data_IF_203422839057
#
_entry.id   IF_203422839057
#
_cell.length_a   1.000
_cell.length_b   1.000
_cell.length_c   1.000
_cell.angle_alpha   90.00
_cell.angle_beta   90.00
_cell.angle_gamma   90.00
#
_symmetry.space_group_name_H-M   'P 1'
#
loop_
_entity.id
_entity.type
_entity.pdbx_description
1 polymer ?
#
# COMPACT_ATOMS: atom_id res chain seq x y z
N UNK A 1 -7.70 -6.87 -22.42
CA UNK A 1 -8.65 -5.14 -22.01
C UNK A 1 -7.38 -3.99 -22.12
N UNK A 2 -6.92 -3.65 -23.35
CA UNK A 2 -6.32 -2.56 -23.02
C UNK A 2 -6.27 -1.51 -22.54
N UNK A 3 -5.66 -0.89 -21.48
CA UNK A 3 -5.70 -0.01 -20.86
C UNK A 3 -4.96 1.33 -21.79
N UNK A 4 -5.76 1.83 -22.53
CA UNK A 4 -5.32 2.93 -24.10
C UNK A 4 -4.48 3.48 -23.11
N UNK A 5 -2.47 3.83 -23.71
CA UNK A 5 -2.08 4.39 -23.94
C UNK A 5 -2.25 6.28 -23.05
N UNK A 6 -3.36 6.47 -24.25
CA UNK A 6 -4.09 7.84 -23.59
C UNK A 6 -4.75 7.74 -22.05
N UNK A 7 -5.47 6.38 -21.32
CA UNK A 7 -6.02 6.73 -19.96
C UNK A 7 -3.97 7.00 -19.21
N UNK A 8 -3.28 6.32 -19.41
CA UNK A 8 -1.75 6.99 -18.98
C UNK A 8 -1.40 7.98 -19.05
N UNK A 9 -1.55 8.61 -20.33
CA UNK A 9 -1.29 9.68 -20.58
C UNK A 9 -2.03 10.97 -19.78
N UNK A 10 -3.91 10.40 -19.77
CA UNK A 10 -4.06 11.54 -19.12
C UNK A 10 -4.54 11.68 -17.76
N UNK A 11 -3.93 10.31 -17.02
CA UNK A 11 -3.50 10.73 -15.51
C UNK A 11 -2.14 11.33 -15.05
N UNK A 12 -1.44 11.00 -16.00
CA UNK A 12 0.19 11.75 -15.97
C UNK A 12 0.12 12.96 -16.17
N UNK A 13 -0.83 13.45 -17.41
CA UNK A 13 -0.50 14.37 -18.18
C UNK A 13 -1.62 16.24 -17.56
N UNK A 14 -2.89 15.20 -17.08
CA UNK A 14 -3.44 16.42 -16.52
C UNK A 14 -2.71 16.97 -15.13
N UNK A 15 -1.67 16.50 -14.48
CA UNK A 15 -1.07 17.26 -13.29
C UNK A 15 0.28 17.94 -13.46
N UNK A 16 0.75 17.46 -14.77
CA UNK A 16 2.04 18.42 -15.90
C UNK A 16 1.32 19.45 -16.33
N UNK A 17 0.38 19.12 -17.13
CA UNK A 17 -0.32 20.54 -18.14
C UNK A 17 -0.97 21.38 -16.99
N UNK A 18 -1.55 20.79 -15.96
CA UNK A 18 -1.98 22.12 -14.99
C UNK A 18 -0.45 23.07 -13.95
N UNK A 19 0.79 22.15 -13.47
CA UNK A 19 1.59 22.55 -12.91
C UNK A 19 2.05 23.59 -14.28
N UNK A 20 2.64 23.34 -15.21
CA UNK A 20 2.92 23.72 -16.63
C UNK A 20 2.09 25.20 -16.85
N UNK A 21 1.03 25.32 -16.56
CA UNK A 21 0.26 26.36 -16.72
C UNK A 21 -0.20 27.38 -15.37
N UNK A 22 0.14 26.76 -14.24
CA UNK A 22 0.24 27.30 -13.04
C UNK A 22 1.61 28.36 -12.97
N UNK A 23 2.56 27.40 -13.77
CA UNK A 23 3.93 28.82 -13.82
C UNK A 23 4.21 29.53 -14.99
N UNK A 24 2.84 29.52 -15.82
CA UNK A 24 2.92 30.19 -16.87
C UNK A 24 1.80 31.68 -16.85
N UNK A 25 1.07 31.58 -15.65
CA UNK A 25 0.11 32.19 -15.15
C UNK A 25 1.06 33.89 -14.57
N UNK A 26 0.71 34.99 -15.63
CA UNK A 26 1.74 36.47 -15.52
C UNK A 26 0.66 37.13 -14.28
N UNK A 27 1.66 37.32 -13.16
CA UNK A 27 1.63 37.98 -12.17
C UNK A 27 0.81 39.59 -12.19
N UNK A 28 -0.51 39.21 -11.92
CA UNK A 28 -1.44 40.78 -11.93
C UNK A 28 -0.82 41.26 -10.22
N UNK A 29 0.04 42.37 -10.49
CA UNK A 29 0.68 42.93 -9.47
C UNK A 29 -0.85 43.41 -8.28
N UNK A 30 -0.38 43.21 -6.89
CA UNK A 30 -1.37 43.55 -6.21
C UNK A 30 -1.14 45.31 -6.10
N UNK A 31 -2.36 45.76 -6.23
CA UNK A 31 -2.10 47.25 -5.78
C UNK A 31 -2.01 47.48 -3.83
N UNK A 32 -1.79 47.96 -3.16
CA UNK A 32 -1.27 48.59 -2.13
C UNK A 32 -2.70 48.45 -1.27
N UNK A 33 -3.37 47.55 -0.29
CA UNK A 33 -4.38 47.54 0.42
C UNK A 33 -4.25 48.58 1.48
N UNK A 34 -5.23 49.68 1.68
CA UNK A 34 -5.85 50.77 2.36
C UNK A 34 -5.83 49.94 3.57
N UNK A 35 -5.38 50.60 4.87
CA UNK A 35 -5.22 49.96 6.25
C UNK A 35 -6.70 49.95 6.79
N UNK A 36 -7.32 49.60 6.28
CA UNK A 36 -9.04 49.41 7.70
C UNK A 36 -8.62 48.51 8.45
N UNK A 37 -9.14 48.86 9.86
CA UNK A 37 -9.09 48.89 10.87
C UNK A 37 -9.99 47.82 11.69
N UNK A 38 -10.40 46.73 10.80
CA UNK A 38 -11.01 45.74 11.14
C UNK A 38 -11.07 45.34 12.72
N UNK A 39 -12.08 45.70 13.43
CA UNK A 39 -12.60 45.35 14.48
C UNK A 39 -12.36 43.98 14.71
N UNK A 40 -11.90 43.02 16.04
CA UNK A 40 -11.74 41.73 16.11
C UNK A 40 -13.42 40.86 15.78
N UNK A 41 -13.76 41.02 14.54
CA UNK A 41 -15.13 40.31 14.12
C UNK A 41 -14.56 38.57 13.72
N UNK A 42 -15.33 38.04 14.59
CA UNK A 42 -14.81 36.65 14.66
C UNK A 42 -14.37 36.00 12.98
N UNK A 43 -12.92 36.10 13.15
CA UNK A 43 -12.32 35.65 11.96
C UNK A 43 -12.57 33.75 12.04
N UNK A 44 -13.66 34.05 11.32
CA UNK A 44 -13.80 32.49 10.75
C UNK A 44 -13.87 31.95 9.90
N UNK A 45 -12.64 31.25 9.25
CA UNK A 45 -12.26 30.87 8.07
C UNK A 45 -13.25 29.80 7.54
N UNK A 46 -13.51 30.11 6.30
CA UNK A 46 -14.73 29.35 5.65
C UNK A 46 -13.94 28.58 5.21
N UNK A 47 -13.76 27.48 5.92
CA UNK A 47 -13.00 26.13 4.74
C UNK A 47 -14.24 25.23 4.01
N UNK A 48 -13.17 24.60 3.06
CA UNK A 48 -14.24 23.73 2.02
C UNK A 48 -14.28 22.60 2.82
N UNK A 49 -16.02 22.40 2.44
CA UNK A 49 -16.54 21.28 3.02
C UNK A 49 -16.77 19.99 1.82
N UNK A 50 -16.29 19.96 0.76
CA UNK A 50 -15.85 18.94 -0.21
C UNK A 50 -14.86 18.39 -0.04
N UNK A 51 -13.85 19.02 0.20
CA UNK A 51 -11.80 18.60 0.36
C UNK A 51 -11.90 17.71 1.67
N UNK A 52 -12.55 18.66 3.10
CA UNK A 52 -12.25 18.16 4.34
C UNK A 52 -13.44 18.55 5.19
N UNK A 53 -14.70 18.85 4.76
CA UNK A 53 -15.55 18.62 5.79
C UNK A 53 -15.33 17.41 6.63
N UNK A 54 -16.57 17.37 7.76
CA UNK A 54 -16.65 16.43 8.74
C UNK A 54 -16.98 15.41 7.85
N UNK A 55 -18.32 14.96 6.92
CA UNK A 55 -18.36 13.64 5.79
C UNK A 55 -16.89 13.21 5.03
N UNK A 56 -16.10 14.23 4.79
CA UNK A 56 -15.01 13.74 4.30
C UNK A 56 -14.12 12.83 5.00
N UNK A 57 -13.73 13.96 6.20
CA UNK A 57 -12.60 13.62 7.35
C UNK A 57 -13.83 12.14 7.35
N UNK A 58 -14.37 11.88 8.37
CA UNK A 58 -14.96 10.58 8.60
C UNK A 58 -15.20 9.65 7.70
N UNK A 59 -15.72 9.66 6.21
CA UNK A 59 -15.59 8.74 5.52
C UNK A 59 -13.97 8.28 5.55
N UNK A 60 -13.24 9.34 5.22
CA UNK A 60 -11.30 8.33 4.21
C UNK A 60 -11.07 7.57 5.89
N UNK A 61 -11.27 8.37 7.15
CA UNK A 61 -11.06 7.59 8.26
C UNK A 61 -11.80 5.92 8.73
N UNK A 62 -12.59 6.08 8.22
CA UNK A 62 -13.71 4.48 8.08
C UNK A 62 -13.11 3.73 7.13
N UNK A 63 -12.55 4.57 5.57
CA UNK A 63 -11.93 3.45 4.48
C UNK A 63 -10.70 3.19 5.25
N UNK A 64 -9.65 3.68 5.94
CA UNK A 64 -8.07 3.92 6.19
C UNK A 64 -8.32 2.42 6.96
N UNK A 65 -9.77 2.47 7.99
CA UNK A 65 -10.13 1.30 9.31
C UNK A 65 -10.37 0.16 8.32
N UNK A 66 -11.47 0.11 7.74
CA UNK A 66 -11.65 -0.80 6.45
C UNK A 66 -10.42 -1.53 5.72
N UNK A 67 -9.77 -0.81 5.15
CA UNK A 67 -8.42 -1.12 4.57
C UNK A 67 -7.75 -2.07 5.61
N UNK A 68 -7.32 -1.49 6.83
CA UNK A 68 -6.39 -2.02 8.10
C UNK A 68 -7.25 -3.41 8.39
N UNK A 69 -8.64 -3.69 8.57
CA UNK A 69 -8.66 -4.86 8.99
C UNK A 69 -9.28 -5.62 7.65
N UNK A 70 -9.38 -5.34 6.19
CA UNK A 70 -9.04 -5.98 5.11
C UNK A 70 -7.72 -6.68 5.07
N UNK A 71 -6.74 -6.16 5.50
CA UNK A 71 -5.42 -6.35 5.47
C UNK A 71 -5.15 -7.21 6.17
N UNK A 72 -5.56 -7.62 7.33
CA UNK A 72 -5.23 -9.06 8.24
C UNK A 72 -5.92 -10.00 8.13
N UNK A 73 -7.30 -9.98 7.44
CA UNK A 73 -8.13 -10.78 7.92
C UNK A 73 -8.65 -11.18 6.27
N UNK A 74 -9.22 -9.89 5.62
CA UNK A 74 -10.05 -9.92 4.29
C UNK A 74 -9.26 -10.44 3.18
N UNK A 75 -10.57 -11.00 2.19
CA UNK A 75 -9.91 -11.77 0.46
C UNK A 75 -9.45 -10.38 0.08
N UNK A 76 -8.98 -10.92 -0.99
CA UNK A 76 -7.85 -9.82 -1.88
C UNK A 76 -9.11 -9.02 -2.27
N UNK A 77 -9.98 -10.05 -3.17
CA UNK A 77 -10.91 -9.17 -4.00
C UNK A 77 -11.95 -8.34 -3.44
N UNK A 78 -12.23 -8.51 -2.21
CA UNK A 78 -12.76 -7.16 -1.31
C UNK A 78 -11.78 -6.07 -1.08
N UNK A 79 -10.60 -6.39 -0.51
CA UNK A 79 -9.65 -5.30 -0.30
C UNK A 79 -9.08 -4.53 -1.74
N UNK A 80 -8.96 -5.65 -3.01
CA UNK A 80 -9.05 -4.35 -4.08
C UNK A 80 -10.24 -3.65 -4.56
N UNK A 81 -11.27 -4.34 -4.03
CA UNK A 81 -13.07 -3.10 -4.22
C UNK A 81 -12.62 -1.99 -3.51
N UNK A 82 -12.32 -2.45 -2.23
CA UNK A 82 -12.25 -0.92 -1.34
C UNK A 82 -11.27 -0.03 -1.68
N UNK A 83 -10.06 -0.55 -1.96
CA UNK A 83 -8.93 0.39 -2.33
C UNK A 83 -9.19 1.00 -3.91
N UNK A 84 -9.81 0.65 -4.72
CA UNK A 84 -10.44 1.30 -5.78
C UNK A 84 -11.15 2.38 -5.24
N UNK A 85 -12.20 1.84 -4.74
CA UNK A 85 -13.53 2.74 -3.97
C UNK A 85 -12.52 3.86 -3.82
N UNK A 86 -11.53 3.89 -2.32
CA UNK A 86 -10.36 4.83 -2.03
C UNK A 86 -9.72 5.59 -2.92
N UNK A 87 -8.83 4.81 -3.94
CA UNK A 87 -8.44 5.58 -5.20
C UNK A 87 -9.04 6.58 -5.76
N UNK A 88 -10.37 6.27 -6.09
CA UNK A 88 -11.82 7.43 -6.91
C UNK A 88 -11.63 8.46 -5.88
N UNK A 89 -11.63 7.94 -4.94
CA UNK A 89 -11.58 9.47 -3.60
C UNK A 89 -10.88 10.57 -3.53
N UNK A 90 -9.61 10.01 -3.10
CA UNK A 90 -8.76 10.55 -3.78
C UNK A 90 -8.20 11.48 -4.44
N UNK A 91 -8.31 10.67 -5.89
CA UNK A 91 -8.29 11.41 -7.46
C UNK A 91 -9.23 12.37 -6.95
N UNK A 92 -10.34 12.38 -6.65
CA UNK A 92 -11.49 13.66 -6.55
C UNK A 92 -10.89 14.51 -5.50
N UNK A 93 -10.79 14.10 -4.63
CA UNK A 93 -10.58 15.24 -3.71
C UNK A 93 -9.32 16.14 -3.87
N UNK A 94 -7.74 15.36 -5.20
CA UNK A 94 -6.90 15.76 -5.18
C UNK A 94 -7.35 16.96 -6.41
N UNK A 95 -8.44 16.52 -7.36
CA UNK A 95 -8.56 17.27 -8.37
C UNK A 95 -9.24 18.30 -8.33
N UNK A 96 -10.26 18.57 -6.92
CA UNK A 96 -11.07 19.66 -6.60
C UNK A 96 -10.41 20.84 -5.94
N UNK A 97 -9.04 19.54 -5.33
CA UNK A 97 -8.26 21.04 -4.57
C UNK A 97 -7.55 21.82 -5.87
N UNK A 98 -6.74 20.51 -7.01
CA UNK A 98 -6.40 21.49 -7.65
C UNK A 98 -6.68 22.82 -8.71
N UNK A 99 -8.35 22.21 -8.83
CA UNK A 99 -8.71 23.18 -9.62
C UNK A 99 -9.05 24.45 -8.92
N UNK A 100 -9.22 24.03 -7.20
CA UNK A 100 -9.37 25.73 -6.57
C UNK A 100 -7.92 26.16 -6.70
N UNK A 101 -6.69 25.58 -6.65
CA UNK A 101 -5.39 26.05 -6.33
C UNK A 101 -5.34 27.05 -8.17
N UNK A 102 -5.68 26.16 -8.78
CA UNK A 102 -5.74 27.65 -10.58
C UNK A 102 -6.40 28.44 -10.19
N UNK A 103 -7.92 28.13 -9.97
CA UNK A 103 -8.70 29.61 -9.59
C UNK A 103 -8.08 30.44 -8.43
N UNK A 104 -7.17 30.19 -7.63
CA UNK A 104 -6.60 30.70 -6.71
C UNK A 104 -7.90 31.24 -5.40
N UNK A 105 -8.70 30.20 -5.26
CA UNK A 105 -9.66 30.56 -4.27
C UNK A 105 -8.87 29.17 -3.04
N UNK A 106 -7.77 28.18 -3.28
CA UNK A 106 -7.42 27.04 -2.35
C UNK A 106 -7.13 28.18 -0.84
N UNK A 107 -6.95 27.65 -0.05
CA UNK A 107 -5.93 28.56 0.89
C UNK A 107 -4.71 27.35 1.27
N UNK A 108 -3.44 28.28 1.79
CA UNK A 108 -2.13 27.19 1.87
C UNK A 108 -2.22 26.15 2.84
N UNK A 109 -3.13 25.43 3.58
CA UNK A 109 -3.61 25.30 4.39
C UNK A 109 -4.78 24.15 3.82
N UNK A 110 -4.98 24.13 2.96
CA UNK A 110 -6.40 23.51 1.94
C UNK A 110 -5.37 22.34 1.39
N UNK A 111 -4.21 22.73 1.18
CA UNK A 111 -3.03 21.69 0.36
C UNK A 111 -2.41 20.46 0.90
N UNK A 112 -2.33 20.94 2.07
CA UNK A 112 -2.04 20.83 3.29
C UNK A 112 -3.02 19.29 4.04
N UNK A 113 -4.37 19.58 4.26
CA UNK A 113 -5.13 18.99 4.67
C UNK A 113 -5.44 17.85 3.52
N UNK A 114 -5.45 17.93 2.28
CA UNK A 114 -6.29 16.80 0.91
C UNK A 114 -4.50 16.28 1.08
N UNK A 115 -3.21 16.66 1.27
CA UNK A 115 -2.29 15.64 1.24
C UNK A 115 -1.81 14.70 2.52
N UNK A 116 -2.29 15.17 3.32
CA UNK A 116 -2.85 14.61 4.67
C UNK A 116 -3.68 13.50 4.99
N UNK A 117 -4.75 13.83 4.06
CA UNK A 117 -6.15 12.67 4.02
C UNK A 117 -5.93 11.73 2.92
N UNK A 118 -5.22 12.47 1.61
CA UNK A 118 -4.77 11.22 0.50
C UNK A 118 -4.01 10.55 0.46
N UNK A 119 -2.53 11.55 0.97
CA UNK A 119 -1.37 10.42 0.84
C UNK A 119 -0.76 9.90 2.16
N UNK A 120 -0.69 10.65 3.13
CA UNK A 120 -0.48 9.79 4.28
C UNK A 120 -0.95 9.45 5.11
N UNK A 121 -2.64 9.39 4.99
CA UNK A 121 -3.71 8.11 5.44
C UNK A 121 -3.30 7.23 4.94
N UNK A 122 -3.28 7.11 3.79
CA UNK A 122 -3.35 5.66 2.77
C UNK A 122 -1.81 5.22 2.39
N UNK A 123 -0.72 5.59 3.01
CA UNK A 123 0.47 5.77 2.59
C UNK A 123 0.76 4.17 2.76
N UNK A 124 0.50 3.66 3.77
CA UNK A 124 0.21 2.28 3.96
C UNK A 124 -0.29 1.19 3.01
N UNK A 125 -1.34 1.60 2.15
CA UNK A 125 -2.08 0.81 1.33
C UNK A 125 -1.03 0.22 0.27
N UNK A 126 -0.26 1.53 0.17
CA UNK A 126 1.00 1.35 -1.33
C UNK A 126 1.74 0.22 -0.76
N UNK A 127 2.26 -0.74 -0.07
CA UNK A 127 2.73 -1.55 0.77
C UNK A 127 2.23 -2.61 0.93
N UNK A 128 1.77 -3.63 0.23
CA UNK A 128 1.33 -4.88 0.43
C UNK A 128 2.28 -5.98 -0.62
N UNK A 129 2.66 -6.87 0.33
CA UNK A 129 3.32 -8.06 -0.04
C UNK A 129 2.52 -9.38 -0.39
N UNK A 130 1.69 -9.65 -0.97
CA UNK A 130 1.11 -11.08 -1.17
C UNK A 130 1.78 -11.87 -1.07
N UNK A 131 1.59 -12.62 0.10
CA UNK A 131 1.93 -14.10 0.30
C UNK A 131 1.47 -15.10 -0.30
N UNK A 132 2.05 -15.63 -0.86
CA UNK A 132 1.62 -16.82 -2.03
C UNK A 132 2.15 -17.72 -1.54
N UNK A 133 1.70 -19.09 -0.84
CA UNK A 133 2.31 -19.99 0.16
C UNK A 133 1.26 -21.40 -1.32
N UNK A 134 2.44 -22.12 -1.46
CA UNK A 134 2.41 -23.34 -1.95
C UNK A 134 2.48 -23.40 -3.48
N UNK A 135 3.02 -22.90 -4.24
CA UNK A 135 4.05 -23.44 -5.40
C UNK A 135 5.21 -23.60 -5.49
N UNK A 136 4.86 -24.76 -5.21
CA UNK A 136 6.78 -25.42 -5.31
C UNK A 136 7.32 -25.03 -6.86
N UNK A 137 7.73 -24.46 -7.12
CA UNK A 137 8.39 -23.78 -8.39
C UNK A 137 9.71 -24.72 -8.49
N UNK A 138 9.43 -25.80 -9.50
CA UNK A 138 10.38 -26.43 -9.82
C UNK A 138 11.92 -25.39 -10.17
N UNK A 139 12.43 -24.46 -9.47
CA UNK A 139 13.41 -23.64 -9.86
C UNK A 139 15.02 -24.43 -10.29
N UNK A 140 15.22 -25.15 -9.96
CA UNK A 140 16.52 -25.96 -9.72
C UNK A 140 16.47 -27.70 -11.18
N UNK A 141 15.42 -27.85 -11.78
CA UNK A 141 15.65 -29.06 -12.39
C UNK A 141 15.79 -28.32 -13.13
N UNK A 142 15.74 -27.21 -13.99
CA UNK A 142 16.11 -26.76 -15.59
C UNK A 142 17.16 -25.97 -16.03
N UNK A 143 17.66 -25.22 -14.63
CA UNK A 143 18.78 -24.73 -14.50
C UNK A 143 19.91 -25.40 -14.62
N UNK A 144 20.56 -26.07 -15.67
CA UNK A 144 21.75 -27.14 -15.80
C UNK A 144 22.88 -26.60 -15.16
N UNK A 145 23.01 -25.74 -14.39
CA UNK A 145 24.46 -24.86 -13.97
C UNK A 145 25.26 -25.76 -13.05
N UNK A 146 24.77 -26.82 -12.22
CA UNK A 146 25.44 -27.58 -11.66
C UNK A 146 25.54 -28.89 -12.06
N UNK A 147 26.30 -29.59 -12.66
CA UNK A 147 26.84 -30.96 -13.23
C UNK A 147 26.39 -31.54 -12.19
N UNK A 148 25.75 -32.02 -11.53
CA UNK A 148 25.34 -33.02 -10.55
C UNK A 148 25.66 -34.49 -11.36
N UNK A 149 26.65 -34.90 -10.87
CA UNK A 149 26.75 -36.25 -11.54
C UNK A 149 25.84 -37.00 -11.51
N UNK A 150 24.87 -37.56 -12.33
CA UNK A 150 24.12 -38.71 -12.53
C UNK A 150 23.95 -40.32 -11.84
N UNK A 151 25.34 -40.09 -11.36
CA UNK A 151 25.63 -41.50 -10.91
C UNK A 151 25.44 -41.95 -9.32
N UNK A 152 25.50 -40.88 -8.64
CA UNK A 152 24.74 -41.21 -7.23
C UNK A 152 23.76 -41.71 -7.11
N UNK A 153 23.62 -43.03 -6.02
CA UNK A 153 22.34 -43.45 -5.95
C UNK A 153 21.96 -42.72 -4.42
N UNK A 154 21.25 -41.46 -4.52
CA UNK A 154 20.89 -40.90 -3.47
C UNK A 154 19.35 -42.19 -2.73
N UNK A 155 19.99 -42.41 -1.92
CA UNK A 155 18.93 -43.14 -1.08
C UNK A 155 18.26 -41.89 0.04
N UNK A 156 17.74 -41.03 -0.59
CA UNK A 156 17.45 -39.68 -0.09
C UNK A 156 15.69 -40.58 0.66
N UNK A 157 15.33 -40.67 2.15
CA UNK A 157 14.53 -40.45 2.54
C UNK A 157 13.35 -39.95 2.13
N UNK A 158 11.89 -40.65 1.73
CA UNK A 158 10.91 -39.82 1.21
C UNK A 158 10.34 -38.65 1.69
N UNK A 159 11.08 -38.27 3.03
CA UNK A 159 9.79 -37.88 3.91
C UNK A 159 10.19 -35.67 4.52
N UNK A 160 11.36 -35.69 3.41
CA UNK A 160 10.99 -33.97 4.12
C UNK A 160 11.12 -33.11 2.48
N UNK A 161 10.00 -33.30 1.98
CA UNK A 161 9.67 -32.29 1.03
C UNK A 161 9.55 -31.12 1.83
N UNK A 162 10.48 -30.12 2.34
CA UNK A 162 10.01 -28.82 3.10
C UNK A 162 9.37 -27.95 1.82
N UNK A 163 8.35 -27.81 1.51
CA UNK A 163 7.54 -27.04 1.06
C UNK A 163 8.62 -25.73 1.22
N UNK A 164 9.52 -25.14 0.54
CA UNK A 164 9.86 -24.03 0.30
C UNK A 164 9.08 -22.62 0.41
N UNK A 165 8.14 -22.08 0.56
CA UNK A 165 7.23 -21.31 0.68
C UNK A 165 8.10 -19.67 0.13
N UNK A 166 7.80 -19.51 -1.60
CA UNK A 166 8.19 -18.73 -2.20
C UNK A 166 6.99 -17.26 -2.10
N UNK A 167 7.83 -15.90 -1.89
CA UNK A 167 6.90 -14.67 -1.47
C UNK A 167 6.71 -14.23 -2.80
N UNK A 168 5.65 -13.92 -3.54
CA UNK A 168 5.73 -13.20 -4.67
C UNK A 168 4.68 -12.05 -4.74
N UNK A 169 5.21 -10.55 -4.83
CA UNK A 169 5.43 -9.77 -5.11
C UNK A 169 4.16 -9.49 -6.33
N UNK A 170 3.13 -9.18 -6.83
CA UNK A 170 1.92 -9.23 -7.88
C UNK A 170 1.30 -8.01 -7.48
N UNK A 171 2.52 -6.93 -8.37
CA UNK A 171 1.23 -5.56 -8.28
C UNK A 171 0.13 -5.51 -8.90
N UNK A 172 -1.30 -5.11 -8.36
CA UNK A 172 -2.15 -5.42 -8.74
C UNK A 172 -2.12 -3.75 -10.15
N UNK A 173 -3.63 -3.84 -10.23
CA UNK A 173 -3.82 -2.25 -11.73
C UNK A 173 -4.20 -0.91 -10.37
N UNK A 174 -4.80 -1.10 -9.32
CA UNK A 174 -5.22 -0.34 -8.40
C UNK A 174 -3.75 0.30 -7.42
N UNK A 175 -3.13 -0.68 -7.17
CA UNK A 175 -1.69 -0.35 -6.70
C UNK A 175 -0.70 0.48 -7.11
N UNK A 176 -0.73 0.17 -8.76
CA UNK A 176 0.03 0.76 -9.48
C UNK A 176 -0.70 1.99 -9.90
N UNK A 177 -1.74 2.64 -10.04
CA UNK A 177 -2.55 3.94 -9.92
C UNK A 177 -2.11 4.30 -8.48
N UNK A 178 -2.48 3.95 -7.61
CA UNK A 178 -2.25 4.57 -5.91
C UNK A 178 -0.81 4.85 -5.64
N UNK A 179 0.08 4.26 -6.60
CA UNK A 179 1.29 4.53 -6.62
C UNK A 179 1.67 6.18 -7.19
N UNK A 180 1.37 5.66 -8.50
CA UNK A 180 1.43 6.84 -9.39
C UNK A 180 0.62 8.32 -9.20
N UNK A 181 -0.38 8.02 -8.42
CA UNK A 181 -1.26 8.94 -7.60
C UNK A 181 -0.17 9.61 -6.53
N UNK A 182 0.02 9.09 -5.69
CA UNK A 182 1.17 9.46 -4.52
C UNK A 182 2.37 10.27 -5.66
N UNK A 183 2.84 9.75 -6.21
CA UNK A 183 3.75 10.21 -6.95
C UNK A 183 3.45 11.78 -7.78
N UNK A 184 2.35 11.58 -7.92
CA UNK A 184 1.92 13.25 -9.02
C UNK A 184 1.56 14.40 -8.07
N UNK A 185 0.83 13.72 -6.85
CA UNK A 185 0.32 14.52 -6.13
C UNK A 185 1.61 14.98 -5.02
N UNK A 186 2.52 14.44 -4.39
CA UNK A 186 4.00 14.71 -3.81
C UNK A 186 4.54 16.00 -4.64
N UNK A 187 4.74 15.40 -5.95
CA UNK A 187 5.20 16.59 -7.26
C UNK A 187 4.44 17.71 -7.60
N UNK A 188 3.18 17.63 -6.96
CA UNK A 188 2.22 19.39 -6.27
C UNK A 188 2.93 19.69 -5.50
N UNK A 189 3.35 19.05 -4.54
CA UNK A 189 3.68 19.39 -3.27
C UNK A 189 4.96 19.80 -3.37
N UNK A 190 6.22 19.32 -3.69
CA UNK A 190 7.35 19.85 -3.85
C UNK A 190 6.99 21.25 -4.91
N UNK A 191 6.27 21.45 -6.00
CA UNK A 191 5.86 23.06 -6.73
C UNK A 191 5.04 23.63 -5.20
N UNK A 192 4.08 23.12 -4.59
CA UNK A 192 3.72 23.77 -3.88
C UNK A 192 4.60 24.72 -2.58
N UNK A 193 5.85 23.57 -1.90
CA UNK A 193 6.37 24.73 -1.35
C UNK A 193 7.33 25.27 -1.97
N UNK A 194 8.01 25.35 -3.42
CA UNK A 194 9.27 25.80 -4.03
C UNK A 194 8.09 27.30 -4.53
N UNK A 195 6.71 27.04 -4.54
CA UNK A 195 6.51 28.43 -5.73
C UNK A 195 4.59 28.82 -5.02
N UNK A 196 3.96 28.11 -4.77
CA UNK A 196 2.89 27.70 -4.34
C UNK A 196 2.49 28.77 -2.94
N UNK A 197 3.26 28.29 -2.25
CA UNK A 197 2.99 29.01 -1.37
C UNK A 197 2.94 30.66 -0.77
N UNK A 198 3.73 31.18 -1.86
CA UNK A 198 4.40 32.78 -2.22
C UNK A 198 3.28 33.48 -2.58
N UNK A 199 2.52 32.10 -3.82
CA UNK A 199 1.15 32.66 -4.48
C UNK A 199 -0.02 32.24 -4.08
N UNK A 200 -0.65 31.67 -3.55
CA UNK A 200 -1.74 31.41 -2.69
C UNK A 200 -1.87 32.05 -1.27
N UNK A 201 -3.28 32.73 -1.38
CA UNK A 201 -3.62 33.47 -0.57
C UNK A 201 -3.55 33.31 0.79
N UNK A 202 -3.12 34.11 1.71
CA UNK A 202 -2.90 34.30 3.05
C UNK A 202 -4.46 33.95 3.93
N UNK A 203 -4.39 32.96 4.94
CA UNK A 203 -5.44 32.98 6.01
C UNK A 203 -5.52 34.65 6.72
N UNK A 204 -6.63 34.80 6.74
CA UNK A 204 -7.08 35.80 7.37
C UNK A 204 -6.96 36.15 9.01
N UNK A 205 -6.67 35.05 9.46
CA UNK A 205 -6.57 34.44 10.79
C UNK A 205 -5.87 33.82 11.26
N UNK A 206 -4.98 33.15 10.67
CA UNK A 206 -3.57 32.03 10.79
C UNK A 206 -3.33 30.79 9.63
N UNK A 207 -1.87 31.07 9.89
CA UNK A 207 -1.24 29.78 8.95
C UNK A 207 -0.22 29.29 9.68
N UNK A 208 -0.89 28.53 10.89
CA UNK A 208 -0.72 27.21 11.40
C UNK A 208 -1.25 26.21 10.70
N UNK A 209 0.00 25.22 10.46
CA UNK A 209 0.61 23.33 9.84
C UNK A 209 0.77 22.77 11.05
N UNK A 210 0.64 21.38 11.43
CA UNK A 210 0.81 20.18 12.09
C UNK A 210 1.61 19.11 11.63
N UNK A 211 2.26 18.85 12.57
CA UNK A 211 3.11 17.39 12.36
C UNK A 211 2.94 17.16 13.48
N UNK A 212 2.03 16.82 14.04
CA UNK A 212 1.86 16.55 15.77
C UNK A 212 1.86 17.59 16.41
N UNK A 213 3.11 18.47 16.54
CA UNK A 213 3.50 19.95 16.80
C UNK A 213 2.76 20.73 15.72
N UNK A 214 2.35 22.01 16.64
CA UNK A 214 1.92 22.89 15.75
C UNK A 214 3.04 24.26 15.03
N UNK A 215 3.17 24.78 14.21
CA UNK A 215 4.12 25.91 13.62
C UNK A 215 3.54 26.15 12.74
N UNK A 216 4.03 27.62 12.82
CA UNK A 216 3.56 28.77 11.78
C UNK A 216 4.30 28.19 10.33
N UNK A 217 3.59 28.16 9.19
CA UNK A 217 3.78 27.25 7.33
C UNK A 217 4.46 28.16 7.10
N UNK A 218 4.63 29.62 7.13
CA UNK A 218 5.78 30.29 6.88
C UNK A 218 7.07 30.15 7.45
N UNK A 219 7.23 30.10 8.71
CA UNK A 219 8.69 29.57 8.93
C UNK A 219 9.80 29.19 7.88
N UNK A 220 10.54 30.01 7.84
CA UNK A 220 12.02 29.48 6.94
C UNK A 220 12.17 27.83 7.48
N UNK A 221 12.69 28.12 8.64
CA UNK A 221 13.42 26.50 8.93
C UNK A 221 12.42 25.63 8.52
N UNK A 222 11.20 25.57 8.78
CA UNK A 222 10.05 24.77 8.44
C UNK A 222 10.01 24.47 6.92
N UNK A 223 9.70 25.95 6.25
CA UNK A 223 9.68 26.12 4.79
C UNK A 223 10.46 25.28 3.97
N UNK A 224 11.86 25.07 4.19
CA UNK A 224 13.32 24.68 3.97
C UNK A 224 13.04 23.30 3.94
N UNK A 225 12.72 22.70 4.97
CA UNK A 225 12.54 21.02 5.56
C UNK A 225 11.15 20.51 4.75
N UNK A 226 9.90 20.93 4.90
CA UNK A 226 9.18 20.38 3.96
C UNK A 226 9.28 20.24 2.64
N UNK A 227 9.94 21.70 2.09
CA UNK A 227 10.25 21.52 0.36
C UNK A 227 11.50 20.57 0.24
N UNK A 228 12.13 19.84 1.16
CA UNK A 228 13.13 19.18 0.26
C UNK A 228 12.42 17.72 1.01
N UNK A 229 12.14 17.68 1.96
CA UNK A 229 11.09 16.52 1.82
C UNK A 229 9.69 16.15 0.83
N UNK A 230 9.11 17.19 0.48
CA UNK A 230 8.34 16.50 -0.75
C UNK A 230 9.10 16.24 -1.55
N UNK A 231 10.72 16.71 -2.06
CA UNK A 231 11.33 16.52 -3.63
C UNK A 231 11.53 14.99 -3.11
N UNK A 232 12.41 14.88 -2.06
CA UNK A 232 12.88 13.43 -1.60
C UNK A 232 11.64 12.12 -2.14
N UNK A 233 10.42 12.49 -0.90
CA UNK A 233 9.52 12.02 -1.43
C UNK A 233 8.78 11.27 -2.54
N UNK A 234 8.95 12.68 -3.48
CA UNK A 234 8.43 12.49 -4.85
C UNK A 234 9.36 11.64 -5.84
N UNK A 235 10.65 11.87 -5.49
CA UNK A 235 11.54 10.75 -6.35
C UNK A 235 11.45 9.60 -5.47
N UNK A 236 10.95 9.16 -4.44
CA UNK A 236 10.41 7.87 -3.86
C UNK A 236 9.37 7.14 -4.31
N UNK A 237 8.80 7.81 -4.39
CA UNK A 237 7.27 7.24 -4.44
C UNK A 237 7.37 7.26 -6.12
N UNK A 238 7.44 8.17 -7.27
CA UNK A 238 8.59 7.73 -8.60
C UNK A 238 9.28 6.83 -8.22
N UNK A 239 10.09 6.27 -7.96
CA UNK A 239 11.17 4.77 -8.07
C UNK A 239 10.03 3.93 -7.98
N UNK A 240 9.46 4.48 -7.00
CA UNK A 240 8.14 2.65 -6.80
C UNK A 240 7.70 2.65 -7.43
N UNK A 241 6.80 3.78 -8.62
CA UNK A 241 5.83 3.61 -9.71
C UNK A 241 6.09 2.54 -10.02
N UNK A 242 7.26 3.18 -11.10
CA UNK A 242 8.20 2.26 -11.82
C UNK A 242 8.60 1.39 -11.87
N UNK A 243 9.41 0.37 -10.19
CA UNK A 243 9.54 -1.04 -10.49
C UNK A 243 8.06 -1.15 -10.40
N UNK A 244 6.84 -0.61 -9.82
CA UNK A 244 5.60 -1.39 -9.62
C UNK A 244 5.29 -1.62 -11.59
N UNK A 245 5.47 -0.71 -12.44
CA UNK A 245 5.13 -0.43 -13.68
C UNK A 245 5.67 -1.97 -13.98
N UNK A 246 7.41 -1.61 -14.20
CA UNK A 246 7.43 -2.71 -14.73
C UNK A 246 7.90 -4.19 -14.26
N UNK A 247 7.44 -4.54 -12.88
CA UNK A 247 6.90 -5.66 -12.95
C UNK A 247 5.31 -5.87 -12.82
N UNK A 248 4.54 -5.39 -13.38
CA UNK A 248 3.19 -5.36 -14.30
C UNK A 248 3.34 -5.86 -15.45
N UNK A 249 4.39 -5.27 -16.23
CA UNK A 249 4.52 -5.16 -18.05
C UNK A 249 5.42 -5.94 -17.82
N UNK A 250 6.18 -6.92 -17.51
CA UNK A 250 7.03 -7.79 -17.53
C UNK A 250 6.19 -9.44 -17.31
N UNK A 251 5.65 -9.48 -16.53
CA UNK A 251 4.72 -10.28 -15.63
C UNK A 251 3.76 -10.87 -16.96
N UNK A 252 3.72 -9.86 -17.74
CA UNK A 252 2.21 -10.25 -19.41
C UNK A 252 3.17 -11.23 -19.99
N UNK A 253 4.35 -11.43 -20.10
CA UNK A 253 5.31 -12.40 -21.20
C UNK A 253 5.96 -13.57 -20.36
N UNK A 254 5.85 -13.55 -19.02
CA UNK A 254 6.83 -14.90 -18.82
C UNK A 254 5.88 -15.66 -17.02
N UNK A 255 5.85 -16.80 -16.78
CA UNK A 255 5.27 -17.02 -15.79
C UNK A 255 6.42 -16.40 -14.96
N UNK A 256 5.42 -16.24 -14.13
CA UNK A 256 6.51 -14.90 -12.85
C UNK A 256 7.04 -16.33 -12.09
N UNK A 257 8.41 -15.69 -12.51
CA UNK A 257 9.67 -15.76 -11.81
C UNK A 257 9.61 -15.17 -10.23
N UNK A 258 9.89 -16.14 -9.26
CA UNK A 258 10.13 -15.30 -7.94
C UNK A 258 10.95 -13.88 -7.68
N UNK A 259 10.93 -12.82 -8.36
CA UNK A 259 11.89 -11.87 -8.37
C UNK A 259 11.50 -11.31 -6.82
N UNK A 260 12.49 -11.91 -5.94
CA UNK A 260 12.55 -11.31 -4.37
C UNK A 260 13.42 -10.46 -4.44
N UNK A 261 14.14 -10.46 -5.00
CA UNK A 261 15.45 -9.51 -5.13
C UNK A 261 15.68 -7.60 -5.33
N UNK A 262 14.60 -7.22 -5.48
CA UNK A 262 14.80 -5.72 -6.24
C UNK A 262 14.66 -4.98 -5.00
N UNK A 263 13.80 -5.05 -4.37
CA UNK A 263 13.80 -4.62 -3.28
C UNK A 263 14.42 -4.42 -1.71
N UNK A 264 14.75 -5.81 -1.93
CA UNK A 264 15.82 -6.16 -0.62
C UNK A 264 17.36 -5.75 -1.16
N UNK A 265 17.92 -5.69 -2.44
CA UNK A 265 19.04 -4.77 -3.03
C UNK A 265 18.53 -3.55 -2.12
N UNK A 266 17.48 -2.70 -2.23
CA UNK A 266 17.73 -0.92 -1.84
C UNK A 266 17.83 -1.40 -0.51
N UNK A 267 17.04 -2.09 0.09
CA UNK A 267 17.06 -1.83 1.74
C UNK A 267 18.49 -2.21 2.23
N UNK A 268 19.32 -3.37 1.16
CA UNK A 268 20.92 -4.11 1.93
C UNK A 268 21.51 -2.41 1.16
N UNK A 269 21.56 -1.92 -0.13
CA UNK A 269 22.22 -0.60 -0.49
C UNK A 269 22.37 0.41 0.82
N UNK A 270 21.43 0.34 1.35
CA UNK A 270 21.14 1.70 2.68
C UNK A 270 21.36 0.88 3.80
N UNK A 271 22.12 -0.27 3.97
CA UNK A 271 22.12 -1.45 5.12
C UNK A 271 23.19 -2.21 4.79
N UNK A 272 24.33 -1.64 4.10
CA UNK A 272 25.74 -2.11 3.40
C UNK A 272 26.91 -1.83 4.78
N UNK A 273 26.26 -0.98 5.66
CA UNK A 273 27.07 -1.05 6.91
C UNK A 273 27.41 -2.35 7.88
N UNK A 274 26.53 -3.14 7.63
CA UNK A 274 26.63 -4.43 9.02
C UNK A 274 27.07 -5.62 7.87
N UNK A 275 28.54 -6.23 8.55
CA UNK A 275 29.32 -7.45 8.38
C UNK A 275 28.03 -8.81 7.77
N UNK A 276 29.32 -9.10 6.78
CA UNK A 276 29.50 -10.72 6.82
C UNK A 276 28.04 -11.87 6.71
N UNK A 277 27.14 -12.13 6.01
CA UNK A 277 26.40 -13.35 5.58
C UNK A 277 26.90 -14.29 5.40
N UNK A 278 26.25 -15.07 6.57
CA UNK A 278 26.87 -16.52 7.69
C UNK A 278 26.42 -17.46 5.92
N UNK A 279 26.82 -18.75 5.69
CA UNK A 279 26.13 -19.30 4.62
C UNK A 279 24.78 -20.52 4.93
N UNK A 280 24.10 -21.20 4.25
CA UNK A 280 22.44 -21.22 4.09
C UNK A 280 22.51 -22.35 4.68
N UNK A 281 23.20 -23.13 5.58
CA UNK A 281 23.27 -24.75 5.94
C UNK A 281 22.57 -25.09 7.80
N UNK A 282 21.92 -23.70 7.88
CA UNK A 282 20.79 -24.22 9.16
C UNK A 282 20.22 -22.97 9.72
N UNK A 283 18.59 -23.48 8.89
CA UNK A 283 17.77 -23.14 8.34
C UNK A 283 16.54 -23.86 9.36
N UNK A 284 16.70 -24.90 10.24
CA UNK A 284 15.59 -25.38 11.04
C UNK A 284 15.67 -24.66 12.21
N UNK A 285 16.49 -24.23 12.73
CA UNK A 285 16.39 -23.50 14.28
C UNK A 285 15.91 -21.91 14.20
N UNK A 286 15.78 -21.48 13.11
CA UNK A 286 15.98 -19.82 12.40
C UNK A 286 14.89 -19.18 12.57
N UNK A 287 13.55 -19.54 12.79
CA UNK A 287 11.93 -19.48 13.28
C UNK A 287 11.86 -18.78 14.38
N UNK A 288 12.94 -18.89 15.31
CA UNK A 288 12.51 -18.01 17.02
C UNK A 288 13.30 -17.01 16.36
N UNK A 289 13.41 -16.15 15.32
CA UNK A 289 14.05 -14.81 15.02
C UNK A 289 12.66 -13.96 15.98
N UNK A 290 13.08 -12.68 16.86
CA UNK A 290 11.64 -12.35 17.48
C UNK A 290 10.64 -11.99 17.11
N UNK A 291 9.59 -12.21 16.60
CA UNK A 291 8.21 -11.92 16.89
C UNK A 291 8.01 -10.06 16.83
N UNK A 292 8.98 -9.80 17.93
CA UNK A 292 8.56 -8.28 17.82
C UNK A 292 9.56 -7.31 17.17
N UNK A 293 10.34 -7.90 16.38
CA UNK A 293 10.78 -6.77 15.04
C UNK A 293 10.09 -6.81 13.76
N UNK A 294 9.26 -7.80 13.96
CA UNK A 294 8.39 -8.16 12.81
C UNK A 294 7.20 -6.80 13.19
N UNK A 295 6.49 -7.33 14.29
CA UNK A 295 5.46 -6.30 15.01
C UNK A 295 5.99 -5.13 14.89
N UNK A 296 7.05 -4.15 15.58
CA UNK A 296 7.71 -3.17 15.19
C UNK A 296 7.20 -2.17 14.12
N UNK A 297 7.91 -2.89 12.83
CA UNK A 297 7.74 -2.67 11.62
C UNK A 297 6.00 -2.46 11.27
N UNK A 298 5.53 -3.43 11.36
CA UNK A 298 4.03 -3.57 10.96
C UNK A 298 3.14 -2.58 11.46
N UNK A 299 2.92 -2.49 12.80
CA UNK A 299 2.83 -1.04 13.74
C UNK A 299 3.20 0.30 13.16
N UNK A 300 4.27 0.28 12.98
CA UNK A 300 5.17 1.69 12.54
C UNK A 300 4.53 2.05 11.33
N UNK A 301 4.09 0.80 10.14
CA UNK A 301 4.35 1.30 8.47
C UNK A 301 2.44 1.33 8.36
N UNK A 302 1.79 0.87 9.33
CA UNK A 302 0.19 0.67 9.38
C UNK A 302 -0.38 1.37 10.26
N UNK A 303 0.38 1.90 10.86
CA UNK A 303 -0.58 2.80 12.19
C UNK A 303 -0.15 4.01 11.83
N UNK A 304 1.16 3.98 12.50
CA UNK A 304 1.85 5.38 12.80
C UNK A 304 1.80 6.49 11.72
N UNK A 305 1.66 6.07 10.48
CA UNK A 305 1.47 7.40 9.60
C UNK A 305 0.01 7.77 9.35
N UNK A 306 -1.01 7.04 9.15
CA UNK A 306 -2.37 7.24 9.93
C UNK A 306 -2.92 8.01 11.11
N UNK A 307 -2.37 7.70 12.15
CA UNK A 307 -2.12 8.73 13.14
C UNK A 307 -1.86 10.09 13.30
N UNK A 308 -0.61 9.97 12.44
CA UNK A 308 -0.24 11.29 12.31
C UNK A 308 -1.00 12.18 11.30
N UNK A 309 -1.34 12.12 10.24
CA UNK A 309 -2.38 12.13 9.12
C UNK A 309 -3.70 13.08 10.06
N UNK A 310 -4.42 11.60 10.81
CA UNK A 310 -5.77 12.28 11.80
C UNK A 310 -5.03 13.19 12.36
N UNK A 311 -3.96 13.30 13.59
CA UNK A 311 -4.12 14.17 14.86
C UNK A 311 -3.83 15.51 13.79
N UNK A 312 -2.82 15.40 12.95
CA UNK A 312 -2.13 17.03 12.19
C UNK A 312 -3.75 17.39 11.57
N UNK A 313 -4.48 16.73 10.68
CA UNK A 313 -5.50 17.00 10.07
C UNK A 313 -6.42 17.78 11.55
N UNK A 314 -6.86 17.19 12.40
CA UNK A 314 -7.68 18.06 13.33
C UNK A 314 -6.99 19.64 14.24
N UNK A 315 -5.90 18.61 14.40
CA UNK A 315 -4.82 20.17 14.75
C UNK A 315 -5.11 21.20 13.55
N UNK A 316 -4.68 21.15 12.38
CA UNK A 316 -4.78 22.13 11.93
C UNK A 316 -6.29 22.83 11.41
N UNK A 317 -7.37 22.36 11.26
CA UNK A 317 -8.77 22.70 11.29
C UNK A 317 -8.82 23.28 12.84
N UNK A 318 -8.85 23.35 13.88
CA UNK A 318 -8.91 23.61 15.07
C UNK A 318 -7.75 24.64 15.29
N UNK A 319 -6.88 24.90 14.50
CA UNK A 319 -5.44 25.85 15.01
C UNK A 319 -5.94 27.26 14.70
N UNK A 320 -6.72 26.90 13.25
CA UNK A 320 -7.38 27.86 12.22
C UNK A 320 -8.32 28.23 12.39
N UNK A 321 -9.30 27.94 13.60
CA UNK A 321 -10.55 28.33 13.23
C UNK A 321 -11.44 28.34 11.90
N UNK A 322 -11.02 26.59 11.21
CA UNK A 322 -11.99 26.41 10.25
C UNK A 322 -12.87 25.95 10.62
N UNK A 323 -14.06 26.52 9.98
CA UNK A 323 -15.92 26.35 9.83
C UNK A 323 -16.04 25.29 9.14
N UNK A 324 -16.31 24.09 8.80
CA UNK A 324 -17.06 23.17 7.86
C UNK A 324 -18.20 23.16 8.02
N UNK A 325 -19.01 23.68 7.21
CA UNK A 325 -20.78 23.41 7.15
C UNK A 325 -21.05 21.59 7.35
N UNK A 326 -22.44 21.72 8.18
CA UNK A 326 -23.02 20.37 8.45
C UNK A 326 -22.71 19.34 6.99
N UNK A 327 -22.78 18.16 7.47
CA UNK A 327 -22.37 17.08 6.48
C UNK A 327 -23.53 16.68 5.46
N UNK A 328 -24.94 17.60 5.52
CA UNK A 328 -25.91 17.46 4.39
C UNK A 328 -25.76 18.91 4.07
N UNK A 329 -24.90 19.67 4.08
CA UNK A 329 -24.64 20.69 2.76
C UNK A 329 -23.98 20.41 1.71
N UNK A 330 -23.63 19.37 1.68
CA UNK A 330 -22.77 19.32 0.68
C UNK A 330 -22.87 17.61 -0.01
N UNK A 331 -23.29 17.12 -1.14
CA UNK A 331 -22.97 15.71 -1.33
C UNK A 331 -21.93 15.27 -2.06
N UNK A 332 -20.59 15.73 -1.73
CA UNK A 332 -19.15 15.18 -1.73
C UNK A 332 -18.73 14.73 -0.31
N UNK A 333 -19.54 15.49 0.55
CA UNK A 333 -19.23 15.34 2.43
C UNK A 333 -19.69 13.37 2.31
N UNK A 334 -21.59 14.01 1.49
CA UNK A 334 -22.29 12.62 1.70
C UNK A 334 -21.68 11.13 1.09
N UNK A 335 -21.25 11.62 -0.39
CA UNK A 335 -20.54 9.96 -0.95
C UNK A 335 -19.57 9.77 -0.32
N UNK A 336 -18.30 10.79 0.22
CA UNK A 336 -17.17 9.89 1.30
C UNK A 336 -17.86 9.39 2.25
N UNK A 337 -18.58 10.21 2.76
CA UNK A 337 -19.04 9.30 4.43
C UNK A 337 -19.37 7.81 4.25
N UNK A 338 -20.75 7.58 2.85
CA UNK A 338 -21.11 6.64 2.34
C UNK A 338 -20.27 5.49 2.09
N UNK A 339 -19.33 6.01 1.27
CA UNK A 339 -18.18 5.40 0.77
C UNK A 339 -17.74 4.55 2.01
N UNK A 340 -16.92 4.87 3.14
CA UNK A 340 -16.22 4.80 4.21
C UNK A 340 -17.16 3.94 4.86
N UNK A 341 -18.61 4.21 5.44
CA UNK A 341 -19.53 3.27 5.78
C UNK A 341 -19.66 1.83 5.12
N UNK A 342 -19.62 1.86 3.80
CA UNK A 342 -19.85 0.83 2.88
C UNK A 342 -18.24 -0.07 3.06
N UNK A 343 -17.38 0.54 3.24
CA UNK A 343 -15.73 0.08 3.39
C UNK A 343 -15.93 -0.78 4.38
N UNK A 344 -16.23 0.28 5.43
CA UNK A 344 -16.61 -0.74 6.88
C UNK A 344 -17.35 -2.27 7.35
N UNK A 345 -18.29 -1.75 6.35
CA UNK A 345 -19.61 -3.09 6.31
C UNK A 345 -18.76 -4.53 5.28
N UNK A 346 -18.08 -3.83 4.94
CA UNK A 346 -17.60 -5.09 3.71
C UNK A 346 -16.25 -5.68 4.40
N UNK A 347 -15.92 -4.96 5.22
CA UNK A 347 -14.35 -5.13 6.14
C UNK A 347 -14.85 -6.34 7.17
N UNK A 348 -16.21 -6.13 7.69
CA UNK A 348 -16.77 -6.67 9.05
C UNK A 348 -17.57 -7.82 8.39
N UNK A 349 -17.97 -7.92 6.67
CA UNK A 349 -18.63 -8.90 6.51
C UNK A 349 -17.33 -10.22 6.31
N UNK A 350 -16.09 -9.81 6.18
CA UNK A 350 -15.35 -10.61 5.77
C UNK A 350 -15.05 -11.24 7.27
N UNK A 351 -14.58 -9.81 7.99
CA UNK A 351 -14.27 -11.37 9.35
C UNK A 351 -15.60 -11.75 9.73
N UNK A 352 -16.76 -11.46 9.50
CA UNK A 352 -17.92 -12.80 10.17
C UNK A 352 -17.64 -13.94 9.47
N UNK A 353 -17.10 -13.97 8.02
CA UNK A 353 -16.82 -15.13 7.14
C UNK A 353 -15.26 -15.37 7.57
N UNK A 354 -14.71 -14.73 7.86
CA UNK A 354 -13.58 -15.47 8.41
C UNK A 354 -13.82 -16.37 9.87
N UNK A 355 -14.56 -15.74 10.96
CA UNK A 355 -14.88 -16.92 11.82
C UNK A 355 -15.81 -18.35 11.80
N UNK A 356 -16.64 -17.70 10.70
CA UNK A 356 -17.25 -18.75 10.45
C UNK A 356 -16.29 -20.18 9.90
N UNK A 357 -15.89 -20.13 9.02
CA UNK A 357 -14.72 -20.69 8.19
C UNK A 357 -13.68 -21.58 9.61
N UNK A 358 -13.31 -21.52 10.62
CA UNK A 358 -12.56 -21.66 11.73
C UNK A 358 -13.42 -22.41 12.62
N UNK A 359 -14.59 -22.10 12.43
CA UNK A 359 -15.57 -23.17 13.43
C UNK A 359 -15.82 -24.27 12.55
N UNK A 360 -15.90 -24.42 11.00
CA UNK A 360 -16.55 -24.98 10.60
C UNK A 360 -15.10 -26.33 9.84
N UNK A 361 -14.43 -25.99 10.48
CA UNK A 361 -12.72 -26.44 10.29
C UNK A 361 -13.21 -27.91 10.83
N UNK A 362 -13.24 -29.12 10.17
CA UNK A 362 -14.02 -31.08 10.68
C UNK A 362 -12.62 -30.70 11.33
N UNK A 363 -13.02 -31.10 12.80
CA UNK A 363 -11.73 -32.03 13.29
C UNK A 363 -11.78 -33.31 13.14
N UNK A 364 -10.14 -33.48 12.17
CA UNK A 364 -10.40 -34.51 11.95
C UNK A 364 -10.51 -35.58 13.53
N UNK A 365 -10.51 -36.29 13.12
CA UNK A 365 -11.59 -37.50 14.40
C UNK A 365 -10.07 -38.05 15.03
N UNK A 366 -9.01 -37.87 15.65
CA UNK A 366 -8.00 -38.34 16.53
C UNK A 366 -7.84 -40.68 16.06
N UNK A 367 -7.03 -40.36 14.89
CA UNK A 367 -7.73 -41.56 14.22
C UNK A 367 -7.12 -42.61 15.70
N UNK A 368 -7.47 -43.20 16.70
CA UNK A 368 -6.99 -43.45 17.67
C UNK A 368 -6.68 -44.97 17.12
N UNK A 369 -6.97 -45.75 15.98
CA UNK A 369 -6.68 -46.79 15.38
C UNK A 369 -5.35 -47.17 15.10
N UNK A 370 -4.08 -46.36 15.36
CA UNK A 370 -2.45 -46.78 15.61
C UNK A 370 -2.08 -47.15 16.71
N UNK A 371 -2.36 -47.15 17.80
CA UNK A 371 -2.34 -47.90 18.86
C UNK A 371 -2.25 -49.22 19.44
N UNK A 372 -2.96 -50.13 18.62
CA UNK A 372 -3.11 -51.42 18.68
C UNK A 372 -2.24 -52.54 18.22
N UNK A 373 -1.26 -51.78 17.29
CA UNK A 373 -0.13 -52.85 16.67
C UNK A 373 1.37 -53.01 16.84
N UNK A 374 1.21 -52.82 18.31
CA UNK A 374 2.52 -52.75 18.61
C UNK A 374 3.14 -53.69 19.32
N UNK A 375 2.01 -54.86 19.50
CA UNK A 375 1.95 -55.56 20.69
C UNK A 375 2.23 -57.62 19.56
N UNK A 376 2.09 -57.59 18.31
CA UNK A 376 1.65 -58.41 17.91
C UNK A 376 2.58 -58.40 16.20
N UNK A 377 3.63 -58.91 16.33
CA UNK A 377 4.13 -59.14 15.09
C UNK A 377 6.06 -59.55 15.11
N UNK A 378 6.19 -60.75 15.81
CA UNK A 378 7.68 -60.92 15.77
C UNK A 378 7.83 -62.07 15.74
N UNK A 379 6.72 -63.02 14.47
CA UNK A 379 7.10 -64.26 13.97
C UNK A 379 6.38 -64.02 12.44
N UNK A 380 7.06 -64.92 11.50
CA UNK A 380 8.19 -65.53 11.35
C UNK A 380 8.95 -65.43 9.82
N UNK A 381 9.68 -65.60 10.29
CA UNK A 381 10.60 -65.76 8.82
C UNK A 381 10.30 -67.02 7.33
N UNK A 382 9.73 -66.85 6.41
CA UNK A 382 10.48 -68.43 5.88
C UNK A 382 10.14 -68.15 4.18
N UNK A 383 10.84 -68.19 3.86
CA UNK A 383 10.61 -68.11 2.14
C UNK A 383 10.06 -68.66 1.86
N UNK A 384 9.26 -68.44 0.31
CA UNK A 384 9.15 -69.36 -0.58
C UNK A 384 9.47 -68.11 -2.75
N UNK A 385 10.02 -68.80 -3.34
CA UNK A 385 9.86 -69.06 -4.85
C UNK A 385 9.12 -67.82 -5.04
N UNK A 386 10.16 -67.06 -6.32
CA UNK A 386 10.93 -67.42 -7.35
C UNK A 386 9.52 -68.10 -8.39
N UNK A 387 9.03 -67.10 -9.35
CA UNK A 387 8.45 -67.65 -10.54
C UNK A 387 8.37 -66.65 -11.67
N UNK A 388 9.39 -66.38 -12.61
CA UNK A 388 9.52 -65.83 -13.95
C UNK A 388 8.26 -66.25 -14.48
N UNK A 389 7.38 -65.58 -15.49
CA UNK A 389 6.76 -65.52 -16.19
C UNK A 389 6.58 -64.44 -17.42
N UNK A 390 7.40 -64.73 -18.64
CA UNK A 390 7.54 -64.14 -19.75
C UNK A 390 6.39 -64.08 -20.44
N UNK A 391 5.82 -63.18 -21.00
CA UNK A 391 5.21 -63.52 -22.65
C UNK A 391 4.64 -61.86 -22.98
N UNK A 392 4.10 -61.87 -24.36
CA UNK A 392 4.84 -60.36 -25.38
C UNK A 392 3.98 -59.78 -25.68
N UNK A 393 4.58 -58.96 -26.82
CA UNK A 393 3.64 -57.97 -27.24
C UNK A 393 2.22 -58.36 -28.23
N UNK A 394 1.21 -57.29 -28.42
CA UNK A 394 0.44 -58.05 -29.63
C UNK A 394 0.30 -55.81 -29.71
N UNK A 395 0.63 -55.50 -30.65
CA UNK A 395 -0.18 -55.32 -32.39
C UNK A 395 -0.73 -53.90 -32.24
N UNK A 396 -0.70 -53.22 -33.94
CA UNK A 396 -1.16 -52.17 -34.08
C UNK A 396 -2.56 -52.32 -34.78
N UNK A 397 -2.96 -51.14 -34.78
CA UNK A 397 -4.28 -50.79 -35.53
C UNK A 397 -4.34 -49.09 -35.89
N UNK A 398 -4.17 -48.62 -36.56
CA UNK A 398 -4.86 -47.59 -37.46
C UNK A 398 -5.28 -46.20 -36.93
#
# INVERSE_FOLDING_TARGET
MGLSTTALILLLGIPVITLAEALLVPQKSRSPIHDVRIRSQECANQGDSDVYGLGVRVGLYLQWLASFILRNIGSWDTMTSVRTANNALCIALALAETIRIVERKALAIDYLLSYYLTVILFYSESYRIRLEVGKTVPLFKDMGLFGVNNNAPTRASPEMKDKIQSYTLVPDLSLIFQNAFFAAYTLIGAWFWLHGIKRIQDSPCSDHAAIILLFHLRNQSWYTAATVLAIVLGLFWAIVFVVNLYMFTSAKGTSPGPIIISTFRFFRLISATTHDIPQPQEIGDRFKRPLSRNIFHYIWMNLFGPFVAIISVERIISSNGLSTSDISSSTGQMISLLTGITSVLCALWELDLWFYKDDSAPTEPLDDTNQSDSAQGRRDSTNTHRSSSSHPASVNSI
#
